data_IF_292818725419
#
_entry.id   IF_292818725419
#
_cell.length_a   1.000
_cell.length_b   1.000
_cell.length_c   1.000
_cell.angle_alpha   90.00
_cell.angle_beta   90.00
_cell.angle_gamma   90.00
#
_symmetry.space_group_name_H-M   'P 1'
#
loop_
_entity.id
_entity.type
_entity.pdbx_description
1 polymer ?
#
# COMPACT_ATOMS: atom_id res chain seq x y z
N UNK A 1 -10.36 45.27 -33.68
CA UNK A 1 -10.87 44.94 -31.91
C UNK A 1 -10.49 43.54 -31.71
N UNK A 2 -9.14 43.12 -31.21
CA UNK A 2 -9.21 41.25 -30.69
C UNK A 2 -9.06 41.27 -30.37
N UNK A 3 -9.91 40.15 -29.70
CA UNK A 3 -10.53 39.22 -28.65
C UNK A 3 -8.96 38.24 -28.70
N UNK A 4 -8.56 38.04 -28.04
CA UNK A 4 -7.28 36.93 -26.91
C UNK A 4 -8.11 36.40 -26.03
N UNK A 5 -8.56 35.03 -26.41
CA UNK A 5 -9.32 33.99 -25.28
C UNK A 5 -8.43 33.83 -24.17
N UNK A 6 -8.58 33.74 -23.09
CA UNK A 6 -8.15 33.83 -21.83
C UNK A 6 -7.01 32.16 -21.90
N UNK A 7 -6.06 31.71 -21.28
CA UNK A 7 -5.26 30.59 -21.22
C UNK A 7 -5.75 30.15 -20.42
N UNK A 8 -6.29 28.69 -20.73
CA UNK A 8 -6.93 28.27 -19.42
C UNK A 8 -5.45 27.34 -19.17
N UNK A 9 -5.06 27.34 -17.39
CA UNK A 9 -3.92 26.67 -16.97
C UNK A 9 -4.10 25.34 -17.61
N UNK A 10 -3.13 24.33 -17.96
CA UNK A 10 -3.42 22.92 -18.66
C UNK A 10 -3.73 21.99 -17.41
N UNK A 11 -5.02 21.34 -17.41
CA UNK A 11 -5.07 20.28 -16.45
C UNK A 11 -3.79 19.15 -16.16
N UNK A 12 -3.52 19.45 -14.97
CA UNK A 12 -2.21 18.65 -14.74
C UNK A 12 -3.05 17.19 -14.97
N UNK A 13 -2.49 16.37 -15.21
CA UNK A 13 -2.89 14.98 -15.21
C UNK A 13 -2.79 14.24 -14.02
N UNK A 14 -4.13 14.27 -13.23
CA UNK A 14 -4.77 13.73 -11.83
C UNK A 14 -3.10 12.53 -11.58
N UNK A 15 -2.17 12.41 -11.00
CA UNK A 15 -1.29 11.54 -10.82
C UNK A 15 -2.39 10.89 -10.33
N UNK A 16 -1.97 9.08 -11.36
CA UNK A 16 -3.03 7.90 -10.39
C UNK A 16 -2.19 7.47 -9.62
N UNK A 17 -2.79 8.10 -8.15
CA UNK A 17 -2.26 7.68 -7.02
C UNK A 17 -2.37 6.35 -6.64
N UNK A 18 -1.34 5.51 -7.12
CA UNK A 18 -0.90 3.83 -6.60
C UNK A 18 -1.53 4.28 -5.10
N UNK A 19 -2.20 3.36 -4.18
CA UNK A 19 -2.41 3.52 -2.88
C UNK A 19 -0.57 3.33 -2.39
N UNK A 20 -0.60 4.15 -1.39
CA UNK A 20 0.53 3.69 -0.66
C UNK A 20 0.46 2.66 0.19
N UNK A 21 1.71 1.89 0.39
CA UNK A 21 1.63 0.93 1.35
C UNK A 21 2.17 0.78 2.69
N UNK A 22 1.22 0.66 3.50
CA UNK A 22 1.74 0.85 4.73
C UNK A 22 2.52 0.20 5.51
N UNK A 23 3.29 0.79 6.64
CA UNK A 23 4.73 0.48 7.72
C UNK A 23 4.26 -0.79 7.76
N UNK A 24 4.86 -2.01 8.24
CA UNK A 24 4.60 -2.96 8.90
C UNK A 24 3.65 -4.04 8.32
N UNK A 25 3.25 -3.35 7.09
CA UNK A 25 2.54 -4.34 5.99
C UNK A 25 3.51 -5.73 5.84
N UNK A 26 3.00 -6.82 5.30
CA UNK A 26 3.97 -7.33 4.65
C UNK A 26 3.19 -7.35 3.08
N UNK A 27 3.81 -7.76 1.66
CA UNK A 27 4.19 -7.86 0.66
C UNK A 27 5.04 -8.40 -0.42
N UNK A 28 4.43 -8.64 -1.58
CA UNK A 28 5.82 -9.62 -1.98
C UNK A 28 6.23 -8.72 -3.18
N UNK A 29 7.11 -9.46 -3.40
CA UNK A 29 8.48 -8.63 -4.55
C UNK A 29 7.80 -9.40 -5.94
N UNK A 30 7.34 -8.03 -6.91
CA UNK A 30 7.13 -8.18 -7.65
C UNK A 30 8.02 -8.03 -9.06
N UNK A 31 8.29 -8.64 -10.11
CA UNK A 31 9.45 -8.80 -11.16
C UNK A 31 9.04 -8.59 -12.43
N UNK A 32 8.28 -7.84 -12.89
CA UNK A 32 7.78 -7.81 -14.03
C UNK A 32 8.78 -8.36 -15.30
N UNK A 33 9.75 -8.73 -15.20
CA UNK A 33 10.98 -8.70 -16.09
C UNK A 33 11.66 -9.99 -16.19
N UNK A 34 12.27 -10.86 -16.57
CA UNK A 34 12.62 -12.02 -17.19
C UNK A 34 13.61 -12.70 -16.02
N UNK A 35 14.58 -11.46 -15.67
CA UNK A 35 15.65 -11.71 -14.52
C UNK A 35 15.15 -11.97 -13.08
N UNK A 36 13.97 -12.26 -12.53
CA UNK A 36 12.97 -12.69 -12.01
C UNK A 36 13.58 -11.95 -10.14
N UNK A 37 14.24 -11.29 -10.33
CA UNK A 37 15.29 -10.28 -9.32
C UNK A 37 15.13 -9.23 -9.15
N UNK A 38 14.82 -8.44 -7.99
CA UNK A 38 14.92 -6.87 -7.74
C UNK A 38 16.04 -6.60 -7.14
N UNK A 39 16.75 -5.68 -7.81
CA UNK A 39 17.76 -5.26 -6.61
C UNK A 39 17.57 -4.16 -5.89
N UNK A 40 18.18 -4.23 -4.47
CA UNK A 40 18.18 -3.64 -3.48
C UNK A 40 19.00 -2.12 -3.72
N UNK A 41 18.09 -1.26 -3.14
CA UNK A 41 19.23 0.09 -3.27
C UNK A 41 19.18 0.45 -1.88
N UNK A 42 20.52 1.37 -1.55
CA UNK A 42 20.55 2.23 -0.03
C UNK A 42 19.43 3.83 -0.20
N UNK A 43 19.39 4.42 0.59
CA UNK A 43 18.62 5.28 1.09
C UNK A 43 18.65 6.40 0.48
N UNK A 44 20.12 6.40 -0.39
CA UNK A 44 20.29 7.22 -1.84
C UNK A 44 19.58 6.96 -2.84
N UNK A 45 19.62 5.65 -3.72
CA UNK A 45 18.81 4.38 -4.85
C UNK A 45 20.74 4.52 -5.48
N UNK A 46 21.15 4.10 -4.76
CA UNK A 46 22.81 3.63 -5.02
C UNK A 46 22.70 2.30 -4.87
N UNK A 47 22.79 0.85 -5.93
CA UNK A 47 22.96 -0.27 -5.56
C UNK A 47 24.01 -0.46 -4.87
N UNK A 48 23.61 -2.38 -4.39
CA UNK A 48 24.56 -3.29 -3.22
C UNK A 48 23.85 -3.31 -2.37
N UNK A 49 22.73 -3.45 -1.97
CA UNK A 49 22.23 -3.49 -0.83
C UNK A 49 21.53 -5.13 -0.82
N UNK A 50 22.21 -5.88 -2.04
CA UNK A 50 21.38 -7.34 -2.25
C UNK A 50 20.55 -7.25 -3.45
N UNK A 51 19.82 -8.60 -3.62
CA UNK A 51 18.83 -8.81 -4.39
C UNK A 51 17.82 -9.37 -3.90
N UNK A 52 16.56 -9.33 -3.84
CA UNK A 52 15.48 -10.20 -3.64
C UNK A 52 15.03 -10.75 -5.01
N UNK A 53 14.09 -12.38 -4.81
CA UNK A 53 13.43 -13.13 -5.72
C UNK A 53 12.26 -12.59 -6.18
N UNK A 54 11.72 -12.59 -7.11
CA UNK A 54 10.51 -12.90 -7.18
C UNK A 54 9.47 -13.58 -6.38
N UNK A 55 8.19 -12.79 -5.83
CA UNK A 55 7.64 -13.85 -5.06
C UNK A 55 8.05 -13.43 -3.34
N UNK A 56 9.73 -12.91 -3.37
CA UNK A 56 10.09 -12.71 -1.92
C UNK A 56 9.00 -11.86 -1.31
N UNK A 57 8.78 -12.55 -0.06
CA UNK A 57 7.64 -11.60 1.53
C UNK A 57 9.11 -11.13 1.85
N UNK A 58 8.43 -9.59 1.84
CA UNK A 58 9.10 -8.71 2.66
C UNK A 58 8.04 -7.32 3.67
N UNK A 59 8.59 -7.12 4.57
CA UNK A 59 7.83 -6.46 5.23
C UNK A 59 8.31 -4.82 5.07
N UNK A 60 7.71 -3.97 5.18
CA UNK A 60 7.40 -2.41 5.17
C UNK A 60 8.04 -1.78 6.41
N UNK A 61 9.75 -1.45 6.27
CA UNK A 61 10.03 -0.62 7.07
C UNK A 61 9.45 1.22 7.06
N UNK A 62 9.39 1.37 6.34
CA UNK A 62 9.86 2.92 5.88
C UNK A 62 9.18 2.95 4.08
N UNK A 63 8.53 4.16 4.22
CA UNK A 63 8.46 4.83 2.57
C UNK A 63 8.74 6.24 2.43
N UNK A 64 9.22 7.07 1.44
CA UNK A 64 9.68 7.67 1.05
C UNK A 64 9.05 8.28 -0.74
N UNK A 65 7.97 9.55 -0.92
CA UNK A 65 7.64 9.59 -1.88
C UNK A 65 8.90 10.22 -2.53
N UNK A 66 8.77 10.23 -3.94
CA UNK A 66 10.25 10.53 -4.63
C UNK A 66 9.54 10.90 -6.26
N UNK A 67 9.29 12.01 -6.38
CA UNK A 67 8.81 13.17 -6.90
C UNK A 67 7.96 12.48 -8.77
N UNK A 68 8.27 12.97 -9.66
CA UNK A 68 8.06 11.66 -11.15
C UNK A 68 8.40 10.34 -10.71
N UNK A 69 9.25 10.05 -9.84
CA UNK A 69 9.83 8.30 -10.10
C UNK A 69 8.99 7.69 -9.09
N UNK A 70 7.93 8.22 -8.40
CA UNK A 70 7.14 7.16 -7.60
C UNK A 70 7.63 6.88 -6.18
N UNK A 71 7.15 6.49 -5.55
CA UNK A 71 7.41 6.10 -3.90
C UNK A 71 8.52 4.86 -4.17
N UNK A 72 9.46 5.41 -3.02
CA UNK A 72 10.45 3.83 -2.59
C UNK A 72 10.20 3.79 -1.44
N UNK A 73 10.10 2.07 -1.00
CA UNK A 73 9.48 2.04 0.26
C UNK A 73 11.27 0.88 0.85
N UNK A 74 11.73 0.98 1.84
CA UNK A 74 12.79 0.37 2.86
C UNK A 74 11.71 -0.58 3.23
N UNK A 75 12.32 -2.12 2.99
CA UNK A 75 11.57 -3.41 2.99
C UNK A 75 12.78 -4.13 4.00
N UNK A 76 12.49 -4.89 4.37
CA UNK A 76 13.45 -6.52 4.81
C UNK A 76 12.67 -7.79 4.81
N UNK A 77 13.74 -8.52 4.25
CA UNK A 77 12.84 -10.09 3.95
C UNK A 77 12.89 -10.30 5.20
N UNK A 78 11.82 -11.11 5.35
CA UNK A 78 11.43 -12.01 6.34
C UNK A 78 11.90 -13.22 6.12
N UNK A 79 12.34 -13.92 5.10
CA UNK A 79 13.16 -15.49 4.96
C UNK A 79 14.76 -15.10 5.64
N UNK A 80 15.47 -14.02 5.10
CA UNK A 80 16.87 -13.72 5.28
C UNK A 80 17.33 -12.59 6.18
N UNK A 81 16.45 -11.74 6.24
CA UNK A 81 16.75 -10.63 7.00
C UNK A 81 17.38 -9.82 6.04
N UNK A 82 17.37 -9.87 5.18
CA UNK A 82 18.37 -8.50 3.69
C UNK A 82 17.18 -7.69 4.05
N UNK A 83 17.82 -6.08 3.81
CA UNK A 83 17.39 -4.99 4.09
C UNK A 83 17.71 -3.89 2.95
N UNK A 84 16.83 -3.24 2.58
CA UNK A 84 16.64 -2.03 1.70
C UNK A 84 15.90 -1.69 0.93
N UNK A 85 16.19 -0.35 0.05
CA UNK A 85 14.95 0.20 -0.84
C UNK A 85 14.79 0.05 -2.33
N UNK A 86 13.41 -0.61 -2.37
CA UNK A 86 12.85 -0.53 -3.60
C UNK A 86 11.78 0.03 -3.77
N UNK A 87 11.39 0.14 -5.31
CA UNK A 87 10.24 1.01 -5.98
C UNK A 87 9.05 0.05 -5.71
N UNK A 88 7.68 0.88 -5.98
CA UNK A 88 6.42 0.73 -5.81
C UNK A 88 6.79 -0.07 -6.47
N UNK A 89 6.98 -0.18 -7.77
CA UNK A 89 6.39 -0.53 -9.03
C UNK A 89 7.13 -2.21 -8.93
N UNK A 90 7.75 -2.24 -8.37
CA UNK A 90 8.04 -4.26 -7.83
C UNK A 90 7.72 -4.08 -6.27
N UNK A 91 6.70 -4.00 -5.80
CA UNK A 91 5.82 -4.45 -4.97
C UNK A 91 4.67 -4.82 -4.99
N UNK A 92 4.09 -6.05 -4.90
CA UNK A 92 2.69 -6.15 -4.81
C UNK A 92 2.14 -6.48 -3.56
N UNK A 93 0.94 -6.21 -3.35
CA UNK A 93 -0.15 -6.11 -2.25
C UNK A 93 -0.44 -7.21 -2.02
N UNK A 94 -0.31 -8.43 -1.15
CA UNK A 94 -1.07 -9.52 -1.28
C UNK A 94 -2.49 -8.95 -1.62
N UNK A 95 -2.97 -9.93 -2.82
CA UNK A 95 -4.37 -9.80 -2.86
C UNK A 95 -5.06 -10.16 -1.48
N UNK A 96 -5.68 -9.08 -1.08
CA UNK A 96 -6.77 -9.42 0.03
C UNK A 96 -7.54 -10.67 -0.36
N UNK A 97 -7.26 -11.61 0.10
CA UNK A 97 -8.30 -12.94 0.64
C UNK A 97 -9.05 -12.31 1.62
N UNK A 98 -10.28 -11.66 0.99
CA UNK A 98 -11.36 -10.97 1.56
C UNK A 98 -10.68 -10.98 2.87
N UNK A 99 -10.84 -9.36 3.29
CA UNK A 99 -10.79 -8.96 4.71
C UNK A 99 -12.28 -9.56 5.04
N UNK A 100 -12.44 -10.18 6.51
CA UNK A 100 -14.01 -10.78 6.50
C UNK A 100 -14.44 -8.88 7.10
N UNK A 101 -14.92 -8.42 6.56
CA UNK A 101 -15.74 -7.10 6.84
C UNK A 101 -15.76 -7.56 8.48
N UNK A 102 -15.21 -6.56 9.37
CA UNK A 102 -15.76 -6.84 10.90
C UNK A 102 -16.93 -7.12 10.64
N UNK A 103 -17.74 -8.00 11.02
CA UNK A 103 -19.09 -8.57 11.58
C UNK A 103 -19.41 -7.37 11.76
N UNK A 104 -20.35 -6.45 11.77
CA UNK A 104 -21.14 -5.52 12.76
C UNK A 104 -21.47 -6.28 13.80
N UNK A 105 -20.90 -6.31 15.54
CA UNK A 105 -21.01 -6.54 16.20
C UNK A 105 -22.54 -6.82 16.18
N UNK A 106 -23.32 -7.75 16.73
CA UNK A 106 -24.87 -7.60 16.63
C UNK A 106 -25.22 -6.85 18.07
N UNK A 107 -25.04 -5.70 18.15
CA UNK A 107 -25.97 -5.18 19.41
C UNK A 107 -26.78 -6.10 20.33
N UNK A 108 -26.48 -6.40 21.41
CA UNK A 108 -27.25 -7.03 21.90
C UNK A 108 -28.67 -6.07 21.91
N UNK A 109 -29.68 -7.33 21.59
CA UNK A 109 -30.41 -7.10 21.45
C UNK A 109 -31.41 -6.81 22.74
N UNK A 110 -31.85 -5.15 22.87
CA UNK A 110 -32.52 -4.54 24.03
C UNK A 110 -33.56 -5.80 24.63
N UNK A 111 -33.50 -6.07 25.86
CA UNK A 111 -34.17 -6.69 26.75
C UNK A 111 -35.78 -6.30 26.29
N UNK A 112 -36.68 -7.05 26.12
CA UNK A 112 -38.35 -6.03 25.92
C UNK A 112 -38.24 -6.25 27.47
N UNK A 113 -38.44 -5.30 27.82
CA UNK A 113 -39.25 -4.64 29.81
C UNK A 113 -40.63 -5.79 29.57
N UNK A 114 -40.04 -6.81 30.28
CA UNK A 114 -41.01 -8.00 31.25
C UNK A 114 -42.15 -7.14 31.44
N UNK A 115 -43.76 -7.69 31.15
CA UNK A 115 -44.86 -7.37 31.38
C UNK A 115 -44.86 -7.73 33.05
N UNK A 116 -45.17 -6.79 33.74
CA UNK A 116 -45.20 -6.24 35.08
C UNK A 116 -46.93 -6.17 35.13
N UNK A 117 -47.87 -6.82 35.60
CA UNK A 117 -49.09 -6.86 35.61
C UNK A 117 -49.47 -5.69 36.07
N UNK A 118 -50.58 -5.26 35.73
CA UNK A 118 -51.39 -4.51 36.63
C UNK A 118 -53.00 -4.69 36.43
N UNK A 119 -52.72 -5.48 37.56
CA UNK A 119 -54.41 -5.91 37.81
C UNK A 119 -54.87 -4.73 38.81
N UNK A 120 -56.31 -4.66 38.14
CA UNK A 120 -57.77 -3.93 38.42
C UNK A 120 -58.70 -3.47 37.44
#
# INVERSE_FOLDING_TARGET
MSFQPPRFPAVRPARAARPVLSVGRRVLVNCPRDEGRVALTDAFGNGGAGSLPDGAEVEILAWRPRGPSGARYQVVSTHDGLEGWVSADHLRAPAALGRPSPEPTPVPAADPPRKFGRRR
#
